data_IF_397319347802
#
_entry.id   IF_397319347802
#
_cell.length_a   1.000
_cell.length_b   1.000
_cell.length_c   1.000
_cell.angle_alpha   90.00
_cell.angle_beta   90.00
_cell.angle_gamma   90.00
#
_symmetry.space_group_name_H-M   'P 1'
#
loop_
_entity.id
_entity.type
_entity.pdbx_description
1 polymer ?
#
# COMPACT_ATOMS: atom_id res chain seq x y z
N UNK A 1 2.70 10.17 30.16
CA UNK A 1 0.89 9.49 30.42
C UNK A 1 -0.02 9.83 29.67
N UNK A 2 -0.23 11.59 29.15
CA UNK A 2 -1.26 12.11 28.35
C UNK A 2 -1.20 11.84 27.02
N UNK A 3 -0.45 11.78 26.39
CA UNK A 3 -0.22 11.33 24.75
C UNK A 3 -0.91 9.64 24.64
N UNK A 4 -0.50 8.37 25.47
CA UNK A 4 -0.94 7.36 25.50
C UNK A 4 -2.15 7.36 25.58
N UNK A 5 -2.76 7.63 26.42
CA UNK A 5 -4.42 7.68 26.63
C UNK A 5 -5.25 8.17 26.03
N UNK A 6 -4.64 9.65 25.36
CA UNK A 6 -5.68 10.04 24.43
C UNK A 6 -5.36 9.38 22.92
N UNK A 7 -4.38 8.18 22.79
CA UNK A 7 -4.31 7.43 21.19
C UNK A 7 -5.51 6.10 21.56
N UNK A 8 -5.26 6.07 22.54
CA UNK A 8 -6.40 4.62 23.45
C UNK A 8 -7.72 5.32 23.42
N UNK A 9 -8.06 6.59 23.66
CA UNK A 9 -9.43 7.12 23.90
C UNK A 9 -9.96 7.20 22.22
N UNK A 10 -8.74 7.69 21.02
CA UNK A 10 -8.95 7.68 19.61
C UNK A 10 -10.01 6.81 19.05
N UNK A 11 -8.79 5.80 19.77
CA UNK A 11 -9.53 4.14 19.31
C UNK A 11 -10.73 3.62 19.58
N UNK A 12 -10.48 4.09 21.16
CA UNK A 12 -11.69 3.44 21.55
C UNK A 12 -13.04 3.88 22.05
N UNK A 13 -12.87 5.04 22.19
CA UNK A 13 -14.07 5.67 22.67
C UNK A 13 -14.64 7.16 22.10
N UNK A 14 -13.44 8.46 21.03
CA UNK A 14 -13.94 9.16 20.50
C UNK A 14 -15.27 9.33 19.28
N UNK A 15 -15.96 9.99 19.16
CA UNK A 15 -16.92 10.29 17.92
C UNK A 15 -16.16 9.24 16.54
N UNK A 16 -16.71 8.65 15.80
CA UNK A 16 -16.40 8.01 14.70
C UNK A 16 -15.59 8.62 13.66
N UNK A 17 -16.34 9.48 13.10
CA UNK A 17 -16.39 10.53 12.37
C UNK A 17 -14.32 11.28 12.66
N UNK A 18 -14.61 11.90 14.19
CA UNK A 18 -13.82 12.18 14.48
C UNK A 18 -12.05 11.56 14.77
N UNK A 19 -12.64 9.88 14.78
CA UNK A 19 -11.15 8.77 14.74
C UNK A 19 -10.73 8.82 13.71
N UNK A 20 -11.71 8.55 12.54
CA UNK A 20 -11.20 8.65 11.22
C UNK A 20 -10.73 9.74 10.59
N UNK A 21 -11.14 10.79 10.67
CA UNK A 21 -10.22 12.13 10.28
C UNK A 21 -9.21 12.13 10.82
N UNK A 22 -9.29 12.10 12.17
CA UNK A 22 -8.00 12.28 12.91
C UNK A 22 -6.61 11.25 12.41
N UNK A 23 -7.03 10.29 11.96
CA UNK A 23 -5.80 8.87 11.89
C UNK A 23 -5.48 9.17 10.37
N UNK A 24 -6.91 9.01 9.49
CA UNK A 24 -6.72 9.20 7.83
C UNK A 24 -6.78 10.10 7.26
N UNK A 25 -6.84 11.42 7.34
CA UNK A 25 -6.53 12.34 6.93
C UNK A 25 -4.80 12.09 7.08
N UNK A 26 -3.83 12.60 8.06
CA UNK A 26 -2.61 12.81 8.35
C UNK A 26 -1.84 11.63 7.47
N UNK A 27 -2.33 10.18 7.49
CA UNK A 27 -1.85 8.98 6.92
C UNK A 27 -2.06 9.45 4.83
N UNK A 28 -3.29 9.77 4.60
CA UNK A 28 -3.98 10.12 3.08
C UNK A 28 -2.49 11.08 2.91
N UNK A 29 -2.21 12.24 3.98
CA UNK A 29 -1.75 13.45 3.09
C UNK A 29 -0.40 12.46 2.95
N UNK A 30 0.69 11.99 4.02
CA UNK A 30 2.13 11.35 4.01
C UNK A 30 1.59 10.41 2.44
N UNK A 31 0.62 9.76 2.16
CA UNK A 31 0.80 8.31 1.19
C UNK A 31 0.95 9.71 -0.58
N UNK A 32 0.18 10.75 -0.45
CA UNK A 32 -0.13 12.05 -1.88
C UNK A 32 1.26 12.35 -1.62
N UNK A 33 1.78 12.51 -0.81
CA UNK A 33 3.18 13.33 -0.73
C UNK A 33 4.66 12.23 -0.76
N UNK A 34 4.12 11.08 -0.58
CA UNK A 34 5.36 9.32 -0.73
C UNK A 34 4.89 9.31 -2.75
N UNK A 35 3.76 9.50 -2.99
CA UNK A 35 3.33 9.79 -4.11
C UNK A 35 3.89 10.36 -5.27
N UNK A 36 3.82 12.03 -4.83
CA UNK A 36 4.54 12.80 -5.57
C UNK A 36 5.95 12.69 -5.50
N UNK A 37 6.93 12.48 -4.43
CA UNK A 37 8.11 12.09 -4.53
C UNK A 37 8.55 11.32 -5.14
N UNK A 38 7.89 10.53 -5.78
CA UNK A 38 8.60 9.18 -6.96
C UNK A 38 8.10 9.66 -7.67
N UNK A 39 6.68 10.69 -8.14
CA UNK A 39 7.07 11.12 -9.64
C UNK A 39 8.46 12.39 -9.99
N UNK A 40 8.40 12.77 -9.01
CA UNK A 40 9.71 13.74 -9.15
C UNK A 40 10.92 13.07 -8.95
N UNK A 41 11.72 12.26 -8.16
CA UNK A 41 12.67 11.34 -8.40
C UNK A 41 12.34 10.37 -10.06
N UNK A 42 11.47 9.94 -10.11
CA UNK A 42 11.40 9.81 -12.30
C UNK A 42 11.49 10.79 -13.14
N UNK A 43 11.39 12.22 -12.60
CA UNK A 43 11.45 13.36 -13.48
C UNK A 43 12.77 13.51 -13.22
N UNK A 44 13.48 13.21 -12.26
CA UNK A 44 14.91 13.69 -12.54
C UNK A 44 15.80 13.10 -13.20
N UNK A 45 15.44 11.81 -12.82
CA UNK A 45 16.44 10.50 -13.50
C UNK A 45 15.92 10.35 -14.79
N UNK A 46 14.68 10.73 -15.22
CA UNK A 46 14.82 10.38 -16.94
C UNK A 46 15.80 11.31 -17.75
N UNK A 47 16.30 12.97 -17.18
CA UNK A 47 17.00 13.96 -17.40
C UNK A 47 18.72 13.12 -17.69
N UNK A 48 18.99 12.09 -17.33
CA UNK A 48 19.60 10.96 -17.10
C UNK A 48 20.19 10.41 -18.40
N UNK A 49 19.45 10.08 -19.30
CA UNK A 49 19.26 9.50 -20.48
C UNK A 49 18.91 7.85 -20.28
N UNK A 50 18.55 7.34 -21.71
CA UNK A 50 17.84 6.28 -21.70
C UNK A 50 18.38 5.14 -20.76
N UNK A 51 19.89 4.99 -21.03
CA UNK A 51 20.30 3.39 -20.22
C UNK A 51 20.38 3.72 -18.64
N UNK A 52 20.17 5.07 -18.27
CA UNK A 52 20.36 5.06 -17.03
C UNK A 52 18.92 5.22 -15.89
N UNK A 53 17.87 5.58 -16.86
CA UNK A 53 16.49 5.49 -16.75
C UNK A 53 15.61 3.57 -16.47
N UNK A 54 16.90 3.17 -17.78
CA UNK A 54 16.28 1.62 -17.70
C UNK A 54 16.93 1.00 -16.70
N UNK A 55 18.37 1.24 -15.97
CA UNK A 55 18.33 0.62 -14.88
C UNK A 55 17.26 0.84 -13.64
N UNK A 56 16.76 1.98 -13.19
CA UNK A 56 15.70 2.22 -12.62
C UNK A 56 14.64 1.01 -12.64
N UNK A 57 14.29 0.99 -13.76
CA UNK A 57 13.34 0.74 -14.30
C UNK A 57 13.54 -1.34 -14.11
N UNK A 58 14.69 -1.34 -14.64
CA UNK A 58 15.28 -3.13 -13.81
C UNK A 58 15.36 -3.12 -12.18
N UNK A 59 15.81 -2.34 -11.36
CA UNK A 59 15.55 -2.58 -10.44
C UNK A 59 14.17 -2.49 -9.63
N UNK A 60 13.35 -1.80 -10.20
CA UNK A 60 12.01 -1.18 -9.69
C UNK A 60 11.17 -2.26 -8.49
N UNK A 61 11.49 -3.49 -9.48
CA UNK A 61 10.58 -4.71 -8.92
C UNK A 61 11.03 -5.49 -8.13
N UNK A 62 12.52 -5.42 -7.66
CA UNK A 62 12.97 -5.77 -6.38
C UNK A 62 12.53 -4.39 -5.24
N UNK A 63 12.18 -3.35 -5.66
CA UNK A 63 11.92 -2.68 -4.57
C UNK A 63 10.89 -3.17 -4.06
N UNK A 64 9.81 -3.38 -5.01
CA UNK A 64 8.11 -3.90 -4.90
C UNK A 64 8.43 -5.41 -4.18
N UNK A 65 9.35 -5.54 -4.13
CA UNK A 65 9.53 -7.04 -3.35
C UNK A 65 9.76 -6.97 -1.60
N UNK A 66 10.81 -5.94 -1.24
CA UNK A 66 11.06 -5.36 -0.32
C UNK A 66 10.74 -4.79 0.31
N UNK A 67 9.21 -4.02 -0.31
CA UNK A 67 8.19 -3.09 0.19
C UNK A 67 7.03 -4.12 0.63
N UNK A 68 7.16 -5.10 -0.44
CA UNK A 68 5.98 -6.42 0.00
C UNK A 68 6.23 -6.95 1.40
N UNK A 69 7.68 -7.47 2.01
CA UNK A 69 8.29 -7.55 2.93
C UNK A 69 7.83 -6.93 4.38
N UNK A 70 8.48 -5.63 4.10
CA UNK A 70 7.77 -4.45 5.09
C UNK A 70 6.59 -4.39 5.37
N UNK A 71 5.56 -4.79 4.27
CA UNK A 71 3.87 -4.73 4.63
C UNK A 71 3.37 -5.74 5.04
N UNK A 72 4.30 -7.52 4.75
CA UNK A 72 4.24 -8.81 5.77
C UNK A 72 4.67 -8.64 6.98
N UNK A 73 5.14 -7.40 7.66
CA UNK A 73 5.45 -7.72 9.00
C UNK A 73 4.51 -6.89 9.39
N UNK A 74 4.68 -5.39 8.73
CA UNK A 74 4.08 -4.46 9.31
C UNK A 74 1.87 -4.87 9.33
N UNK A 75 1.65 -4.86 8.05
CA UNK A 75 0.45 -5.22 8.14
C UNK A 75 0.29 -6.31 8.97
N UNK A 76 0.75 -7.58 8.99
CA UNK A 76 0.53 -8.63 9.43
C UNK A 76 0.09 -7.87 11.19
N UNK A 77 0.97 -7.14 11.36
CA UNK A 77 1.29 -7.07 13.19
C UNK A 77 0.47 -5.91 13.66
N UNK A 78 -0.08 -5.17 12.39
CA UNK A 78 -0.67 -3.70 13.15
C UNK A 78 -2.30 -4.46 13.19
N UNK A 79 -2.75 -5.49 12.40
CA UNK A 79 -3.83 -6.02 12.11
C UNK A 79 -4.19 -6.88 13.92
N UNK A 80 -2.98 -7.74 14.30
CA UNK A 80 -3.18 -8.06 15.72
C UNK A 80 -3.03 -7.43 16.57
N UNK A 81 -1.75 -6.30 16.44
CA UNK A 81 -1.82 -5.00 17.92
C UNK A 81 -3.22 -4.23 17.96
N UNK A 82 -3.82 -3.89 16.79
CA UNK A 82 -5.16 -3.32 17.19
C UNK A 82 -6.15 -4.17 18.00
N UNK A 83 -6.21 -5.43 17.49
CA UNK A 83 -7.14 -6.77 18.28
C UNK A 83 -6.94 -6.89 20.17
N UNK A 84 -5.45 -6.88 20.08
CA UNK A 84 -5.29 -7.04 21.20
C UNK A 84 -5.02 -5.68 21.94
N UNK A 85 -4.49 -4.43 21.83
CA UNK A 85 -5.20 -3.19 22.22
C UNK A 85 -6.47 -3.18 23.01
N UNK A 86 -7.46 -3.57 21.99
CA UNK A 86 -8.84 -3.77 22.02
C UNK A 86 -9.17 -4.88 23.08
N UNK A 87 -8.39 -5.50 23.47
CA UNK A 87 -8.61 -6.60 24.14
C UNK A 87 -7.76 -6.35 25.38
N UNK A 88 -7.10 -5.15 25.78
CA UNK A 88 -6.18 -5.07 26.79
C UNK A 88 -5.02 -5.73 27.05
N UNK A 89 -4.68 -7.19 26.47
CA UNK A 89 -3.61 -7.55 26.49
C UNK A 89 -2.33 -6.73 25.93
N UNK A 90 -1.75 -5.92 27.12
CA UNK A 90 -0.83 -5.40 26.30
C UNK A 90 0.45 -5.93 26.48
N UNK A 91 0.66 -7.07 27.18
CA UNK A 91 2.05 -8.03 27.51
C UNK A 91 2.27 -8.85 26.37
N UNK A 92 0.99 -9.20 25.47
CA UNK A 92 1.27 -9.82 23.78
C UNK A 92 1.28 -8.55 22.97
N UNK A 93 0.88 -7.94 23.34
CA UNK A 93 1.34 -6.94 22.21
C UNK A 93 2.57 -6.72 21.81
N UNK A 94 2.82 -6.25 23.24
CA UNK A 94 4.35 -5.71 23.47
C UNK A 94 5.72 -6.78 22.47
N UNK A 95 5.33 -7.88 23.07
CA UNK A 95 5.85 -9.39 21.89
C UNK A 95 5.63 -9.50 20.68
N UNK A 96 4.01 -8.84 20.23
CA UNK A 96 3.96 -9.25 18.78
C UNK A 96 4.70 -7.88 17.92
N UNK A 97 4.88 -6.24 18.45
CA UNK A 97 5.39 -5.57 18.04
C UNK A 97 6.57 -5.60 18.14
N UNK A 98 7.62 -5.96 19.25
CA UNK A 98 8.84 -6.60 19.29
C UNK A 98 9.35 -7.71 18.19
N UNK A 99 8.60 -8.53 18.31
CA UNK A 99 8.54 -9.74 17.34
C UNK A 99 8.22 -9.09 16.00
N UNK A 100 7.33 -8.51 15.52
CA UNK A 100 7.29 -8.00 13.65
C UNK A 100 8.40 -7.17 13.70
N UNK A 101 9.35 -6.38 14.40
CA UNK A 101 10.21 -5.25 14.26
C UNK A 101 11.32 -5.97 13.92
N UNK A 102 11.90 -6.71 14.84
CA UNK A 102 12.80 -7.23 14.52
C UNK A 102 12.97 -8.20 13.79
N UNK A 103 12.13 -9.21 13.45
CA UNK A 103 12.04 -10.29 11.92
C UNK A 103 11.79 -9.57 10.76
N UNK A 104 11.66 -8.09 11.06
CA UNK A 104 11.41 -7.23 9.79
C UNK A 104 12.68 -6.87 9.30
N UNK A 105 13.84 -6.79 10.87
CA UNK A 105 14.95 -6.17 10.49
C UNK A 105 15.86 -7.56 9.97
N UNK A 106 15.57 -8.69 10.34
CA UNK A 106 16.78 -9.92 9.77
C UNK A 106 16.06 -10.11 8.48
N UNK A 107 14.94 -9.75 8.03
CA UNK A 107 14.44 -10.10 6.93
C UNK A 107 15.24 -8.96 5.55
N UNK A 108 15.50 -8.06 6.39
CA UNK A 108 16.31 -6.59 5.52
C UNK A 108 17.59 -6.89 5.45
N UNK A 109 18.46 -7.70 6.15
CA UNK A 109 19.56 -8.17 6.41
C UNK A 109 19.77 -9.47 5.65
N UNK A 110 18.92 -10.68 5.96
CA UNK A 110 19.06 -11.72 4.56
C UNK A 110 18.88 -11.00 3.04
N UNK A 111 17.97 -10.08 3.10
CA UNK A 111 17.94 -9.38 1.72
C UNK A 111 19.39 -8.86 1.05
N UNK A 112 20.49 -8.40 2.18
CA UNK A 112 21.46 -7.61 1.79
C UNK A 112 22.07 -8.70 1.45
N UNK A 113 22.62 -9.55 2.37
CA UNK A 113 23.51 -11.05 2.14
C UNK A 113 23.23 -11.81 1.17
N UNK A 114 21.60 -11.87 0.74
CA UNK A 114 21.45 -12.56 -0.48
C UNK A 114 21.56 -11.67 -2.01
N UNK A 115 22.04 -10.41 -1.99
CA UNK A 115 21.97 -9.64 -3.00
C UNK A 115 23.45 -9.42 -3.19
N UNK A 116 24.22 -9.74 -1.79
CA UNK A 116 25.62 -9.66 -1.91
C UNK A 116 26.45 -10.39 -3.22
N UNK A 117 25.03 -11.75 -3.45
CA UNK A 117 25.70 -12.94 -3.66
C UNK A 117 25.40 -13.01 -5.32
N UNK A 118 23.75 -12.80 -5.22
CA UNK A 118 22.91 -12.61 -6.25
C UNK A 118 22.39 -11.52 -7.29
N UNK A 119 23.01 -10.49 -6.62
CA UNK A 119 22.58 -9.23 -7.35
C UNK A 119 22.68 -9.36 -9.13
N UNK A 120 23.90 -9.59 -9.50
CA UNK A 120 24.25 -9.75 -11.49
C UNK A 120 22.77 -10.42 -11.72
N UNK A 121 23.04 -11.71 -11.31
CA UNK A 121 21.59 -12.90 -12.16
C UNK A 121 20.44 -12.53 -11.71
N UNK A 122 20.01 -11.75 -10.53
CA UNK A 122 18.77 -11.02 -10.01
C UNK A 122 18.17 -10.02 -11.36
N UNK A 123 19.65 -9.11 -11.79
CA UNK A 123 19.37 -7.81 -12.59
C UNK A 123 19.40 -8.63 -13.66
N UNK A 124 19.49 -9.43 -14.45
CA UNK A 124 20.09 -10.54 -15.61
C UNK A 124 18.33 -11.18 -16.15
N UNK A 125 17.59 -11.29 -15.18
CA UNK A 125 16.56 -12.39 -14.90
C UNK A 125 15.52 -10.94 -14.85
N UNK A 126 15.70 -9.87 -14.00
CA UNK A 126 14.90 -8.46 -14.33
C UNK A 126 14.55 -8.05 -15.57
N UNK A 127 16.15 -8.41 -16.73
CA UNK A 127 15.92 -7.52 -18.21
C UNK A 127 17.25 -6.84 -18.15
N UNK A 128 18.39 -6.59 -17.41
CA UNK A 128 19.28 -6.08 -17.50
C UNK A 128 20.16 -6.34 -18.71
N UNK A 129 20.34 -5.51 -20.11
CA UNK A 129 21.13 -5.23 -20.93
C UNK A 129 22.66 -4.92 -21.00
N UNK A 130 23.58 -5.36 -21.28
CA UNK A 130 24.71 -5.41 -21.46
C UNK A 130 24.93 -3.91 -21.36
N UNK A 131 24.66 -2.71 -21.46
CA UNK A 131 24.64 -1.32 -21.81
C UNK A 131 23.62 -0.68 -20.31
N UNK A 132 22.93 -1.41 -19.99
CA UNK A 132 22.15 -1.23 -18.84
C UNK A 132 22.60 -1.33 -17.53
N UNK A 133 23.34 -2.66 -17.45
CA UNK A 133 24.09 -3.36 -16.49
C UNK A 133 24.95 -3.33 -15.66
N UNK A 134 25.89 -1.89 -15.78
CA UNK A 134 26.77 -1.26 -15.40
C UNK A 134 26.26 -0.19 -13.80
N UNK A 135 24.69 0.71 -14.96
CA UNK A 135 24.43 1.58 -14.38
C UNK A 135 22.90 0.91 -12.90
N UNK A 136 22.77 0.07 -13.69
CA UNK A 136 21.96 -0.96 -12.70
C UNK A 136 22.75 -1.67 -11.60
N UNK A 137 23.48 -2.01 -11.33
CA UNK A 137 24.67 -2.47 -10.52
C UNK A 137 25.12 -1.75 -9.71
N UNK A 138 25.50 -0.52 -10.22
CA UNK A 138 25.68 1.11 -9.26
C UNK A 138 24.67 1.05 -8.45
N UNK A 139 23.31 1.52 -8.77
CA UNK A 139 22.02 1.58 -8.06
C UNK A 139 21.63 0.54 -7.05
N UNK A 140 21.21 -0.45 -7.46
CA UNK A 140 21.17 -1.60 -6.98
C UNK A 140 21.85 -2.14 -5.69
N UNK A 141 23.44 -1.95 -5.96
CA UNK A 141 24.36 -2.37 -4.74
C UNK A 141 24.12 -1.45 -3.59
N UNK A 142 23.64 0.19 -4.08
CA UNK A 142 23.39 1.11 -2.52
C UNK A 142 21.42 0.84 -2.36
N UNK A 143 20.77 0.76 -3.46
CA UNK A 143 19.36 0.41 -2.54
C UNK A 143 18.88 -0.91 -2.25
N UNK A 144 19.81 -2.45 -2.17
CA UNK A 144 19.91 -3.13 -1.55
C UNK A 144 20.64 -2.75 0.10
N UNK A 145 21.27 -2.19 0.18
CA UNK A 145 22.28 -1.76 1.06
C UNK A 145 20.84 -0.76 2.20
N UNK A 146 20.46 0.25 1.50
CA UNK A 146 18.99 0.53 2.58
C UNK A 146 18.08 0.41 2.26
N UNK A 147 17.73 -1.34 1.91
CA UNK A 147 16.55 -1.84 2.00
C UNK A 147 16.39 -2.31 3.41
N UNK A 148 17.39 -2.22 3.98
CA UNK A 148 16.77 -2.73 6.00
C UNK A 148 15.91 -1.28 6.18
N UNK A 149 16.83 0.21 5.94
CA UNK A 149 15.64 1.26 6.25
C UNK A 149 14.29 1.01 5.83
N UNK A 150 14.00 0.25 4.70
CA UNK A 150 13.12 0.67 3.77
C UNK A 150 12.06 -0.65 4.87
N UNK A 151 11.91 -1.50 4.58
CA UNK A 151 11.42 -2.37 5.40
C UNK A 151 11.29 -2.45 6.99
N UNK A 152 12.43 -1.72 7.56
CA UNK A 152 11.44 -1.34 8.87
C UNK A 152 10.62 0.04 9.16
N UNK A 153 10.90 1.10 8.21
CA UNK A 153 10.26 2.07 7.89
C UNK A 153 8.51 1.71 7.50
N UNK A 154 8.73 1.11 6.46
CA UNK A 154 7.30 0.18 5.85
C UNK A 154 6.95 -0.71 7.45
N UNK A 155 7.35 -1.53 7.81
CA UNK A 155 6.86 -2.05 9.23
C UNK A 155 6.60 -0.80 10.16
N UNK A 156 7.35 -0.17 11.15
CA UNK A 156 6.89 0.86 11.57
C UNK A 156 6.30 1.89 11.53
N UNK A 157 5.98 2.22 10.06
CA UNK A 157 5.01 2.87 9.77
C UNK A 157 3.04 2.49 9.90
N UNK A 158 2.82 1.12 9.70
CA UNK A 158 2.05 -0.21 10.16
C UNK A 158 1.84 -0.23 11.45
N UNK A 159 2.74 -0.59 12.34
CA UNK A 159 2.63 -0.33 14.14
C UNK A 159 2.48 1.02 14.60
N UNK A 160 2.83 1.60 14.01
CA UNK A 160 2.85 3.18 14.61
C UNK A 160 1.36 3.76 14.05
N UNK A 161 0.75 3.92 13.52
CA UNK A 161 -0.58 3.91 12.97
C UNK A 161 -1.46 2.87 13.68
N UNK A 162 -1.16 1.29 13.62
CA UNK A 162 -1.88 0.77 15.00
C UNK A 162 -2.53 1.05 15.99
N UNK A 163 -1.28 2.14 16.44
CA UNK A 163 -1.43 2.53 17.90
C UNK A 163 -2.21 4.31 17.76
N UNK A 164 -2.63 4.19 16.35
CA UNK A 164 -3.58 5.85 16.47
C UNK A 164 -2.40 7.03 16.66
N UNK A 165 -1.09 6.70 16.29
CA UNK A 165 -0.04 7.94 15.86
C UNK A 165 0.00 8.16 14.72
N UNK A 166 -1.23 7.84 13.81
CA UNK A 166 -1.54 8.80 12.15
C UNK A 166 -0.06 10.08 12.30
N UNK A 167 0.09 10.87 13.14
CA UNK A 167 0.60 11.99 12.75
C UNK A 167 2.40 11.94 12.82
N UNK A 168 2.92 10.73 13.56
CA UNK A 168 4.06 10.30 13.55
C UNK A 168 4.22 10.02 11.94
N UNK A 169 3.36 9.14 11.66
CA UNK A 169 3.35 8.04 10.24
C UNK A 169 3.67 9.39 9.44
N UNK A 170 2.69 10.30 9.09
CA UNK A 170 3.00 11.10 8.41
C UNK A 170 4.36 12.09 8.24
N UNK A 171 4.59 12.51 9.74
CA UNK A 171 5.73 12.94 9.27
C UNK A 171 6.87 12.66 9.05
N UNK A 172 7.24 10.90 9.23
CA UNK A 172 7.81 10.42 9.05
C UNK A 172 8.14 10.02 7.19
N UNK A 173 6.82 10.05 6.78
CA UNK A 173 6.78 10.03 5.28
C UNK A 173 7.22 11.50 4.54
N UNK A 174 6.86 12.70 5.25
CA UNK A 174 6.86 13.93 4.93
C UNK A 174 8.31 14.18 4.68
N UNK A 175 9.45 14.14 5.99
CA UNK A 175 10.65 14.09 6.06
C UNK A 175 11.07 13.69 4.89
N UNK A 176 10.69 12.55 5.04
CA UNK A 176 11.94 11.13 4.04
C UNK A 176 11.31 11.85 2.35
N UNK A 177 10.04 12.04 2.16
CA UNK A 177 9.92 12.63 0.48
C UNK A 177 10.26 14.02 0.35
N UNK A 178 10.43 14.95 1.45
CA UNK A 178 10.65 16.34 1.06
C UNK A 178 12.91 16.19 0.74
N UNK A 179 12.98 15.59 1.81
CA UNK A 179 14.59 15.44 1.58
C UNK A 179 15.20 14.81 0.65
N UNK A 180 14.02 13.78 -0.24
CA UNK A 180 14.81 13.41 -0.89
C UNK A 180 14.39 13.99 -2.60
N UNK A 181 13.38 14.31 -2.34
CA UNK A 181 13.18 15.94 -3.57
C UNK A 181 14.18 17.08 -3.44
N UNK A 182 14.64 16.98 -2.28
CA UNK A 182 15.59 17.93 -2.52
C UNK A 182 17.67 17.73 -2.69
N UNK A 183 17.32 16.73 -2.27
CA UNK A 183 18.78 15.47 -2.19
C UNK A 183 18.76 15.55 -4.11
N UNK A 184 18.17 14.76 -4.71
CA UNK A 184 18.15 14.42 -5.67
C UNK A 184 18.91 15.11 -6.93
N UNK A 185 18.30 16.37 -7.14
CA UNK A 185 18.87 17.43 -8.00
C UNK A 185 20.35 17.69 -7.60
N UNK A 186 20.73 17.65 -5.75
CA UNK A 186 22.19 17.87 -5.48
C UNK A 186 23.13 16.53 -6.09
N UNK A 187 22.55 15.84 -5.73
CA UNK A 187 23.31 14.68 -5.89
C UNK A 187 23.68 14.18 -7.60
N UNK A 188 22.68 14.03 -8.25
CA UNK A 188 22.21 13.95 -9.59
C UNK A 188 23.23 14.72 -10.18
N UNK A 189 22.66 15.99 -9.95
CA UNK A 189 23.14 16.93 -10.84
C UNK A 189 24.51 18.14 -10.56
N UNK A 190 24.22 18.27 -9.17
CA UNK A 190 25.12 19.37 -8.38
C UNK A 190 26.54 19.00 -8.59
N UNK A 191 26.76 17.25 -7.68
CA UNK A 191 27.85 16.53 -7.48
C UNK A 191 28.11 15.32 -8.70
N UNK A 192 26.95 15.75 -9.67
CA UNK A 192 27.27 14.96 -11.11
C UNK A 192 27.48 13.36 -10.78
N UNK A 193 26.67 12.68 -9.60
CA UNK A 193 26.71 11.52 -9.72
C UNK A 193 25.78 10.49 -10.07
N UNK A 194 24.57 10.90 -11.08
CA UNK A 194 23.97 10.45 -12.12
C UNK A 194 22.58 9.44 -11.16
N UNK A 195 22.91 8.00 -11.83
CA UNK A 195 22.34 7.29 -10.50
C UNK A 195 22.16 7.16 -9.58
N UNK A 196 23.47 6.90 -9.33
CA UNK A 196 24.15 6.66 -8.03
C UNK A 196 23.93 7.73 -7.03
N UNK A 197 23.49 8.88 -7.30
CA UNK A 197 22.81 10.25 -6.84
C UNK A 197 22.05 9.85 -6.26
N UNK A 198 21.19 9.05 -7.22
CA UNK A 198 19.53 9.03 -7.03
C UNK A 198 19.24 8.20 -5.65
N UNK A 199 20.12 6.84 -5.84
CA UNK A 199 20.46 5.87 -4.98
C UNK A 199 20.85 6.50 -3.68
N UNK A 200 21.46 7.26 -3.45
CA UNK A 200 22.72 7.95 -2.29
C UNK A 200 21.20 8.73 -1.50
N UNK A 201 20.68 9.64 -2.49
CA UNK A 201 19.52 10.34 -1.81
C UNK A 201 18.14 9.72 -1.01
N UNK A 202 17.89 8.86 -2.02
CA UNK A 202 16.83 7.73 -1.36
C UNK A 202 17.16 7.05 0.28
N UNK A 203 18.67 6.51 -0.20
CA UNK A 203 18.98 5.63 0.91
C UNK A 203 19.40 6.84 2.46
N UNK A 204 19.58 7.90 2.08
CA UNK A 204 19.68 9.11 3.31
C UNK A 204 17.89 9.09 3.91
N UNK A 205 17.01 9.62 3.16
CA UNK A 205 15.46 9.69 3.04
C UNK A 205 15.49 8.98 3.69
N UNK A 206 15.42 7.21 3.30
CA UNK A 206 15.10 6.31 4.19
C UNK A 206 15.43 6.36 5.67
N UNK A 207 16.85 6.65 5.79
CA UNK A 207 17.49 7.17 6.68
C UNK A 207 16.74 7.53 7.72
N UNK A 208 16.39 8.87 7.43
CA UNK A 208 16.08 9.80 8.35
C UNK A 208 14.66 9.43 8.52
N UNK A 209 14.24 9.32 7.43
CA UNK A 209 12.29 8.62 7.99
C UNK A 209 12.69 7.48 9.58
N UNK A 210 13.88 6.30 8.92
CA UNK A 210 14.13 5.73 10.26
C UNK A 210 14.81 6.45 11.60
N UNK A 211 15.41 7.74 11.46
CA UNK A 211 15.51 8.51 13.16
C UNK A 211 14.03 8.73 13.91
N UNK A 212 13.19 9.24 12.68
CA UNK A 212 12.05 9.62 13.05
C UNK A 212 11.00 8.72 14.18
N UNK A 213 11.15 7.14 13.32
CA UNK A 213 10.23 6.38 14.04
C UNK A 213 11.36 5.94 14.81
N UNK A 214 12.91 5.89 15.19
CA UNK A 214 13.62 5.65 16.73
C UNK A 214 13.55 6.60 17.87
N UNK A 215 13.24 7.63 17.25
CA UNK A 215 13.31 9.19 18.17
C UNK A 215 12.00 9.02 18.76
N UNK A 216 10.93 8.55 18.23
CA UNK A 216 9.74 8.12 18.93
C UNK A 216 9.96 7.13 19.67
N UNK A 217 9.93 5.91 19.32
CA UNK A 217 10.26 4.88 20.38
C UNK A 217 11.20 5.12 22.04
N UNK A 218 12.53 5.81 21.29
CA UNK A 218 13.12 6.65 22.31
C UNK A 218 13.03 7.21 23.35
N UNK A 219 12.05 8.81 22.88
CA UNK A 219 11.16 9.30 24.09
C UNK A 219 9.80 8.37 24.47
N UNK A 220 9.30 7.15 24.47
CA UNK A 220 8.97 6.34 24.88
C UNK A 220 7.12 6.68 24.66
N UNK A 221 6.74 7.51 23.62
CA UNK A 221 5.83 7.90 22.68
C UNK A 221 4.87 6.89 22.94
N UNK A 222 5.38 5.51 21.98
CA UNK A 222 4.46 4.83 21.90
C UNK A 222 3.71 3.87 23.21
N UNK A 223 2.71 3.45 23.26
CA UNK A 223 2.28 2.19 23.47
C UNK A 223 2.58 1.04 23.66
N UNK A 224 3.41 0.62 22.84
CA UNK A 224 4.02 -0.50 22.95
C UNK A 224 5.62 -0.59 22.75
N UNK A 225 6.01 -1.26 23.54
CA UNK A 225 7.47 -1.83 24.29
C UNK A 225 8.46 -2.29 22.58
N UNK A 226 9.23 -2.14 22.35
CA UNK A 226 9.82 -2.32 21.39
C UNK A 226 11.64 -2.82 22.23
N UNK A 227 11.31 -3.60 23.27
CA UNK A 227 12.73 -4.15 23.95
C UNK A 227 12.80 -5.56 23.26
N UNK A 228 14.16 -5.64 23.03
CA UNK A 228 14.70 -7.38 22.24
C UNK A 228 14.35 -8.09 23.38
N UNK A 229 14.18 -7.81 25.02
CA UNK A 229 13.68 -8.84 25.86
C UNK A 229 12.00 -9.34 25.47
N UNK A 230 11.42 -8.62 24.75
CA UNK A 230 10.35 -8.98 24.48
C UNK A 230 10.34 -9.65 22.98
N UNK A 231 11.23 -9.98 22.37
CA UNK A 231 11.04 -10.59 20.98
C UNK A 231 11.42 -11.99 21.59
N UNK A 232 9.99 -12.51 21.06
CA UNK A 232 9.30 -14.04 21.64
C UNK A 232 8.74 -14.38 20.39
N UNK A 233 9.69 -14.88 19.07
CA UNK A 233 8.83 -15.73 17.94
C UNK A 233 8.21 -16.88 17.68
N UNK A 234 6.71 -17.01 19.16
CA UNK A 234 6.08 -18.16 19.36
C UNK A 234 5.25 -17.99 17.91
N UNK A 235 5.26 -19.37 17.85
CA UNK A 235 4.56 -20.08 16.39
C UNK A 235 2.94 -19.23 16.23
N UNK A 236 2.42 -19.26 17.24
CA UNK A 236 1.32 -18.63 17.51
C UNK A 236 1.20 -16.92 16.69
N UNK A 237 2.18 -16.54 17.37
CA UNK A 237 2.08 -15.03 16.87
C UNK A 237 2.94 -14.86 15.33
N UNK A 238 3.64 -16.03 15.10
CA UNK A 238 4.74 -15.53 13.85
C UNK A 238 2.91 -15.73 12.92
N UNK A 239 2.03 -17.12 13.28
CA UNK A 239 0.70 -17.54 12.36
C UNK A 239 -0.08 -15.92 12.29
N UNK A 240 -0.43 -15.60 12.96
CA UNK A 240 -1.25 -13.94 13.68
C UNK A 240 -0.57 -13.66 12.23
N UNK A 241 0.80 -13.11 12.43
CA UNK A 241 1.25 -11.88 11.58
C UNK A 241 1.00 -12.21 10.00
N UNK A 242 1.61 -13.57 9.73
CA UNK A 242 1.71 -14.34 8.44
C UNK A 242 0.35 -14.49 8.18
N UNK A 243 -0.83 -14.56 8.66
CA UNK A 243 -1.90 -14.79 8.07
C UNK A 243 -2.50 -13.46 7.41
N UNK A 244 -1.89 -12.58 7.79
CA UNK A 244 -2.28 -11.10 6.93
C UNK A 244 -1.24 -11.10 6.26
N UNK A 245 0.02 -10.85 6.56
CA UNK A 245 0.93 -10.48 6.06
C UNK A 245 1.07 -11.00 4.41
N UNK A 246 1.19 -12.42 4.35
CA UNK A 246 1.34 -12.98 3.15
C UNK A 246 0.35 -12.61 2.12
N UNK A 247 -1.46 -12.26 2.37
CA UNK A 247 -1.94 -11.52 2.02
C UNK A 247 -1.81 -10.77 1.11
N UNK A 248 -1.25 -9.49 1.87
CA UNK A 248 -0.71 -8.05 1.56
C UNK A 248 0.60 -8.37 0.50
N UNK A 249 1.23 -8.73 1.02
CA UNK A 249 2.63 -9.28 0.09
C UNK A 249 1.93 -10.13 -1.12
N UNK A 250 1.05 -11.26 -1.39
CA UNK A 250 0.53 -11.63 -2.37
C UNK A 250 -0.36 -10.32 -3.18
N UNK A 251 -1.02 -9.27 -2.69
CA UNK A 251 -1.44 -8.47 -3.47
C UNK A 251 -0.72 -7.63 -3.91
N UNK A 252 0.40 -7.43 -3.56
CA UNK A 252 1.37 -6.61 -3.74
C UNK A 252 2.23 -6.76 -4.86
N UNK A 253 2.30 -7.88 -5.45
CA UNK A 253 3.05 -8.73 -6.19
C UNK A 253 2.06 -9.08 -7.54
N UNK A 254 0.55 -9.45 -7.44
CA UNK A 254 -0.44 -9.13 -7.99
C UNK A 254 -0.78 -7.82 -8.50
N UNK A 255 -0.77 -6.67 -8.18
CA UNK A 255 -0.95 -5.37 -8.68
C UNK A 255 0.13 -5.46 -9.66
N UNK A 256 1.27 -5.54 -9.60
CA UNK A 256 2.83 -5.37 -10.22
C UNK A 256 2.57 -6.68 -11.56
N UNK A 257 2.30 -8.16 -11.45
CA UNK A 257 1.71 -8.40 -12.68
C UNK A 257 0.39 -8.36 -13.42
N UNK A 258 -0.67 -7.54 -12.69
CA UNK A 258 -1.60 -6.66 -13.40
C UNK A 258 -1.17 -5.57 -14.52
N UNK A 259 0.07 -4.88 -14.01
CA UNK A 259 0.00 -3.89 -14.78
C UNK A 259 1.31 -4.38 -15.79
N UNK A 260 2.15 -5.42 -15.62
CA UNK A 260 2.45 -6.09 -16.84
C UNK A 260 1.75 -7.08 -18.05
N UNK A 261 0.80 -7.19 -17.60
CA UNK A 261 0.18 -7.77 -18.55
C UNK A 261 -0.81 -6.89 -18.96
N UNK A 262 -1.18 -6.08 -18.73
CA UNK A 262 -1.64 -4.34 -19.38
C UNK A 262 -0.83 -4.12 -20.11
N UNK A 263 0.09 -3.90 -20.20
CA UNK A 263 1.65 -3.40 -20.74
C UNK A 263 1.56 -4.70 -21.80
N UNK A 264 1.68 -5.88 -21.68
CA UNK A 264 1.65 -6.81 -22.69
C UNK A 264 0.85 -6.91 -23.89
N UNK A 265 -0.79 -7.02 -22.99
CA UNK A 265 -1.49 -6.45 -23.70
C UNK A 265 -1.86 -5.19 -25.08
N UNK A 266 -1.58 -4.70 -24.47
CA UNK A 266 -1.34 -3.63 -25.19
C UNK A 266 0.05 -3.53 -26.02
N UNK A 267 0.68 -4.15 -26.18
CA UNK A 267 2.34 -3.92 -26.94
C UNK A 267 1.59 -4.83 -28.36
N UNK A 268 0.54 -5.55 -28.46
CA UNK A 268 -0.11 -6.17 -29.32
C UNK A 268 -1.00 -4.74 -30.66
N UNK A 269 -0.88 -3.33 -30.29
CA UNK A 269 -1.94 -2.63 -30.49
C UNK A 269 -0.72 -1.43 -30.63
N UNK A 270 0.18 -1.33 -30.52
CA UNK A 270 1.48 0.09 -30.39
C UNK A 270 1.56 0.64 -28.96
N UNK A 271 2.02 1.73 -29.67
CA UNK A 271 3.03 2.27 -28.35
C UNK A 271 2.41 3.18 -27.82
N UNK A 272 1.21 4.20 -28.87
CA UNK A 272 0.21 4.70 -28.33
C UNK A 272 -1.08 4.57 -27.09
N UNK A 273 -1.47 3.16 -27.37
CA UNK A 273 -2.11 2.34 -26.56
C UNK A 273 -0.95 1.87 -25.45
N UNK A 274 -0.18 1.85 -25.44
CA UNK A 274 0.98 1.04 -24.04
C UNK A 274 0.93 2.87 -23.14
N UNK A 275 1.27 3.80 -23.60
CA UNK A 275 1.39 5.18 -22.97
C UNK A 275 -0.22 5.54 -22.77
N UNK A 276 -1.02 5.72 -23.22
CA UNK A 276 -2.71 5.69 -23.30
C UNK A 276 -3.17 5.09 -21.95
N UNK A 277 -2.65 3.50 -21.70
CA UNK A 277 -3.00 2.74 -20.50
C UNK A 277 -2.43 2.72 -19.12
N UNK A 278 -0.99 3.39 -19.77
CA UNK A 278 -0.59 3.55 -18.59
C UNK A 278 -0.43 5.36 -18.23
N UNK A 279 -1.34 6.15 -18.56
CA UNK A 279 -1.78 7.30 -18.41
C UNK A 279 -2.71 6.93 -17.36
N UNK A 280 -3.75 6.15 -17.90
CA UNK A 280 -5.31 5.60 -17.31
C UNK A 280 -5.07 5.22 -15.77
N UNK A 281 -3.25 4.45 -16.06
CA UNK A 281 -3.09 3.68 -14.56
C UNK A 281 -2.45 4.89 -13.40
N UNK A 282 -1.93 5.38 -14.21
CA UNK A 282 -0.94 6.82 -13.46
C UNK A 282 -2.26 7.19 -12.67
N UNK A 283 -3.13 7.88 -13.29
CA UNK A 283 -4.43 8.88 -12.51
C UNK A 283 -5.53 7.65 -11.58
N UNK A 284 -5.45 6.65 -12.24
CA UNK A 284 -6.62 5.56 -11.35
C UNK A 284 -5.69 5.47 -9.77
N UNK A 285 -4.57 5.38 -10.19
CA UNK A 285 -3.17 5.58 -8.95
C UNK A 285 -3.62 6.01 -7.85
N UNK A 286 -3.52 7.74 -8.52
CA UNK A 286 -3.29 8.81 -7.45
C UNK A 286 -4.68 8.94 -6.32
N UNK A 287 -5.90 8.10 -7.20
CA UNK A 287 -7.54 8.54 -6.24
C UNK A 287 -7.14 6.73 -5.72
N UNK A 288 -6.74 6.20 -5.90
CA UNK A 288 -6.50 4.54 -5.07
C UNK A 288 -5.80 4.90 -3.66
N UNK A 289 -4.34 5.76 -4.11
CA UNK A 289 -4.02 6.18 -2.71
C UNK A 289 -4.48 6.58 -1.93
N UNK A 290 -5.01 7.84 -2.18
CA UNK A 290 -5.97 8.53 -1.19
C UNK A 290 -6.72 7.34 -0.31
N UNK A 291 -7.56 6.75 -1.43
CA UNK A 291 -8.31 5.84 -0.44
C UNK A 291 -7.79 5.18 0.63
N UNK A 292 -6.69 3.65 0.21
CA UNK A 292 -5.64 2.97 0.71
C UNK A 292 -5.58 4.07 1.88
N UNK A 293 -4.93 5.32 2.03
CA UNK A 293 -4.29 6.42 3.35
C UNK A 293 -5.67 6.24 4.41
N UNK A 294 -7.02 6.81 3.94
CA UNK A 294 -8.40 6.57 4.59
C UNK A 294 -8.17 5.30 5.13
N UNK A 295 -8.24 4.11 4.57
CA UNK A 295 -8.48 2.86 5.14
C UNK A 295 -6.85 2.53 6.07
N UNK A 296 -5.60 2.83 6.01
CA UNK A 296 -5.23 2.67 7.11
C UNK A 296 -5.50 3.42 8.27
N UNK A 297 -5.74 4.53 8.19
CA UNK A 297 -7.04 4.98 9.57
C UNK A 297 -8.13 4.41 10.35
N UNK A 298 -8.62 3.65 8.88
CA UNK A 298 -9.94 2.85 9.67
C UNK A 298 -9.38 1.52 10.28
N UNK A 299 -8.32 0.72 9.37
CA UNK A 299 -7.96 -0.43 10.44
C UNK A 299 -7.86 -0.61 11.53
N UNK A 300 -7.10 0.15 12.65
CA UNK A 300 -7.20 0.57 13.79
C UNK A 300 -8.38 0.32 14.74
N UNK A 301 -9.07 1.57 14.27
CA UNK A 301 -10.11 1.30 15.13
C UNK A 301 -11.07 0.31 14.93
N UNK A 302 -11.54 -0.06 13.68
CA UNK A 302 -11.97 -1.34 13.31
C UNK A 302 -11.41 -2.61 14.12
N UNK A 303 -10.44 -2.81 13.92
CA UNK A 303 -9.55 -4.03 15.15
C UNK A 303 -9.93 -3.93 16.43
N UNK A 304 -9.63 -2.66 16.99
CA UNK A 304 -9.83 -1.98 18.04
C UNK A 304 -10.95 -2.63 18.84
N UNK A 305 -12.22 -1.69 17.61
CA UNK A 305 -13.47 -2.48 18.27
C UNK A 305 -13.99 -3.64 18.30
N UNK A 306 -13.25 -4.37 17.03
CA UNK A 306 -13.77 -5.89 17.30
C UNK A 306 -12.66 -6.47 18.83
N UNK A 307 -11.70 -6.56 18.90
CA UNK A 307 -11.00 -6.45 19.77
C UNK A 307 -11.24 -6.41 21.27
N UNK A 308 -12.66 -5.52 21.82
CA UNK A 308 -13.21 -4.74 22.77
C UNK A 308 -14.14 -5.51 22.43
N UNK A 309 -14.59 -6.22 21.82
CA UNK A 309 -16.24 -6.85 21.52
C UNK A 309 -17.42 -5.37 21.11
N UNK A 310 -17.27 -4.42 21.17
CA UNK A 310 -17.78 -2.60 21.20
C UNK A 310 -18.35 -2.90 19.50
N UNK A 311 -19.19 -3.90 18.51
CA UNK A 311 -19.91 -4.37 18.32
C UNK A 311 -20.41 -2.77 17.05
N UNK A 312 -21.42 -2.16 17.91
CA UNK A 312 -21.91 -0.84 17.59
C UNK A 312 -21.07 -0.14 17.05
N UNK A 313 -19.68 0.42 17.94
CA UNK A 313 -19.20 1.01 17.02
C UNK A 313 -18.44 0.67 15.94
N UNK A 314 -18.24 -0.43 16.13
CA UNK A 314 -17.68 -1.16 14.74
C UNK A 314 -18.52 -0.82 13.57
N UNK A 315 -19.68 -1.56 13.82
CA UNK A 315 -20.98 -1.08 12.71
C UNK A 315 -20.73 0.57 12.48
N UNK A 316 -20.94 1.04 12.95
CA UNK A 316 -21.14 2.77 12.62
C UNK A 316 -19.43 3.02 12.16
N UNK A 317 -18.14 2.46 12.59
CA UNK A 317 -17.13 3.07 11.79
C UNK A 317 -16.83 2.15 10.03
N UNK A 318 -17.95 1.00 10.05
CA UNK A 318 -17.70 0.41 8.71
C UNK A 318 -18.75 1.36 8.00
N UNK A 319 -20.03 1.34 8.31
CA UNK A 319 -21.39 2.57 7.71
C UNK A 319 -20.70 4.25 7.16
N UNK A 320 -19.77 4.74 8.42
CA UNK A 320 -19.36 6.16 8.12
C UNK A 320 -17.91 5.63 6.83
N UNK A 321 -17.13 4.60 6.94
CA UNK A 321 -16.28 4.65 6.09
C UNK A 321 -16.66 4.10 4.76
N UNK A 322 -17.44 3.58 4.50
CA UNK A 322 -18.77 2.88 3.50
C UNK A 322 -18.69 4.18 2.80
N UNK A 323 -20.03 5.43 3.23
CA UNK A 323 -20.20 6.33 2.93
C UNK A 323 -19.14 7.23 2.77
N UNK A 324 -18.23 7.55 3.35
CA UNK A 324 -16.55 8.03 3.13
C UNK A 324 -16.27 7.76 1.63
N UNK A 325 -15.83 6.71 1.97
CA UNK A 325 -14.91 6.31 0.72
C UNK A 325 -15.63 6.37 -0.54
N UNK A 326 -16.67 5.46 -0.60
CA UNK A 326 -17.89 5.50 -1.38
C UNK A 326 -18.30 7.41 -1.99
N UNK A 327 -18.39 7.92 -1.83
CA UNK A 327 -18.67 9.79 -1.78
C UNK A 327 -17.47 10.40 -2.63
N UNK A 328 -16.35 10.03 -2.00
CA UNK A 328 -15.05 10.68 -2.48
C UNK A 328 -14.40 9.83 -3.82
N UNK A 329 -14.69 8.28 -3.52
CA UNK A 329 -14.71 7.50 -5.08
C UNK A 329 -15.42 8.10 -6.53
N UNK A 330 -16.62 8.50 -5.91
CA UNK A 330 -18.11 9.30 -6.57
C UNK A 330 -17.60 10.29 -7.53
N UNK A 331 -17.07 11.21 -6.54
CA UNK A 331 -16.49 12.29 -6.55
C UNK A 331 -15.54 12.41 -7.60
N UNK A 332 -14.28 11.56 -7.52
CA UNK A 332 -12.75 11.49 -8.44
C UNK A 332 -13.42 10.67 -9.24
N UNK A 333 -14.35 9.34 -9.46
CA UNK A 333 -14.85 8.89 -10.60
C UNK A 333 -15.58 9.84 -11.28
N UNK A 334 -16.34 10.93 -11.35
CA UNK A 334 -17.28 11.28 -11.97
C UNK A 334 -15.82 12.50 -12.83
N UNK A 335 -14.93 13.14 -11.95
CA UNK A 335 -13.89 13.60 -12.50
C UNK A 335 -13.16 13.25 -13.83
N UNK A 336 -12.95 12.02 -13.06
CA UNK A 336 -12.05 10.80 -14.45
C UNK A 336 -13.11 10.47 -15.32
N UNK A 337 -14.38 10.15 -15.10
CA UNK A 337 -15.02 9.93 -16.53
C UNK A 337 -15.81 11.65 -17.49
N UNK A 338 -15.33 12.45 -16.60
CA UNK A 338 -16.40 13.45 -17.18
C UNK A 338 -15.07 14.93 -18.13
N UNK A 339 -14.14 14.38 -17.55
CA UNK A 339 -12.60 14.53 -17.95
C UNK A 339 -11.68 14.28 -18.52
N UNK A 340 -12.38 12.79 -18.87
CA UNK A 340 -11.10 12.05 -19.49
C UNK A 340 -10.34 12.21 -20.22
N UNK A 341 -10.90 13.27 -21.69
CA UNK A 341 -10.40 13.90 -22.93
C UNK A 341 -9.05 14.73 -22.00
N UNK A 342 -9.42 15.78 -21.37
CA UNK A 342 -8.69 16.80 -20.55
C UNK A 342 -7.50 16.46 -20.01
N UNK A 343 -7.53 14.96 -18.99
CA UNK A 343 -6.58 14.39 -18.20
C UNK A 343 -5.36 13.97 -19.13
N UNK A 344 -6.27 13.40 -20.23
CA UNK A 344 -5.13 12.30 -20.74
C UNK A 344 -4.36 13.42 -21.81
N UNK A 345 -5.11 13.90 -22.69
CA UNK A 345 -4.38 15.00 -23.31
C UNK A 345 -3.04 15.84 -23.14
N UNK A 346 -2.55 15.63 -21.07
CA UNK A 346 -2.09 16.43 -20.94
C UNK A 346 -0.57 15.37 -20.68
N UNK A 347 -1.07 14.31 -20.77
CA UNK A 347 0.01 13.30 -21.12
C UNK A 347 0.92 13.23 -22.50
N UNK A 348 0.08 14.26 -23.57
CA UNK A 348 1.02 14.03 -25.16
C UNK A 348 0.70 15.40 -25.57
N UNK A 349 1.55 15.17 -26.35
CA UNK A 349 1.57 16.67 -27.55
C UNK A 349 0.88 16.05 -29.21
N UNK A 350 -0.41 16.04 -28.83
CA UNK A 350 -0.94 15.45 -30.30
C UNK A 350 -1.27 14.01 -30.39
N UNK A 351 -0.68 13.18 -29.71
CA UNK A 351 -0.97 11.59 -30.36
C UNK A 351 -2.24 11.50 -30.05
N UNK A 352 -3.33 11.54 -31.30
CA UNK A 352 -4.72 10.86 -30.99
C UNK A 352 -5.25 9.55 -30.83
N UNK A 353 -4.27 9.17 -30.77
CA UNK A 353 -4.76 8.00 -30.81
C UNK A 353 -4.70 7.19 -29.24
N UNK A 354 -3.57 7.89 -28.47
CA UNK A 354 -3.11 7.51 -27.11
C UNK A 354 -4.20 8.53 -26.58
N UNK A 355 -4.80 9.62 -26.94
CA UNK A 355 -6.34 9.81 -26.33
C UNK A 355 -7.03 9.59 -26.53
N UNK A 356 -7.61 8.66 -27.87
CA UNK A 356 -8.75 7.80 -28.04
C UNK A 356 -8.88 6.78 -26.89
N UNK A 357 -7.85 6.35 -26.92
CA UNK A 357 -7.45 4.74 -26.10
C UNK A 357 -7.88 5.29 -24.26
N UNK A 358 -6.77 6.72 -24.21
CA UNK A 358 -7.05 6.48 -22.79
C UNK A 358 -8.35 7.32 -22.00
N UNK A 359 -8.82 8.13 -23.12
CA UNK A 359 -10.02 8.57 -22.77
C UNK A 359 -10.95 8.00 -22.71
N UNK A 360 -11.30 6.44 -23.26
CA UNK A 360 -12.50 5.53 -23.42
C UNK A 360 -11.85 4.62 -22.06
N UNK A 361 -10.97 4.36 -22.02
CA UNK A 361 -10.48 3.64 -20.68
C UNK A 361 -11.17 3.86 -19.63
N UNK A 362 -10.64 5.56 -19.72
CA UNK A 362 -10.27 6.34 -18.35
C UNK A 362 -11.85 6.80 -18.11
N UNK A 363 -12.78 6.99 -18.89
CA UNK A 363 -14.33 7.23 -18.77
C UNK A 363 -14.42 6.17 -18.14
N UNK A 364 -14.69 5.17 -18.63
CA UNK A 364 -14.99 3.18 -18.10
C UNK A 364 -14.84 3.24 -16.57
N UNK A 365 -12.92 3.78 -16.50
CA UNK A 365 -12.48 3.30 -14.84
C UNK A 365 -13.57 4.02 -13.94
N UNK A 366 -13.99 5.75 -14.15
CA UNK A 366 -14.03 6.99 -13.91
C UNK A 366 -15.54 6.30 -13.53
N UNK A 367 -16.57 5.32 -13.70
CA UNK A 367 -18.00 4.72 -13.43
C UNK A 367 -17.66 3.88 -12.41
N UNK A 368 -16.71 2.80 -12.61
CA UNK A 368 -16.71 1.65 -11.87
C UNK A 368 -15.89 2.40 -10.98
N UNK A 369 -14.60 3.22 -10.74
CA UNK A 369 -14.50 4.00 -10.00
C UNK A 369 -14.93 3.86 -8.40
N UNK A 370 -16.54 4.63 -8.49
CA UNK A 370 -17.44 4.18 -7.46
C UNK A 370 -17.79 3.37 -6.50
N UNK A 371 -17.59 1.73 -7.16
CA UNK A 371 -17.46 0.80 -6.45
C UNK A 371 -16.27 0.54 -5.72
N UNK A 372 -15.56 0.72 -5.91
CA UNK A 372 -14.28 0.32 -5.32
C UNK A 372 -13.69 0.90 -4.00
N UNK A 373 -14.40 2.10 -3.49
CA UNK A 373 -14.95 2.65 -2.01
C UNK A 373 -15.03 1.47 -1.54
N UNK A 374 -16.58 1.11 -1.18
CA UNK A 374 -17.17 -0.31 -1.11
C UNK A 374 -16.49 -1.27 -1.10
N UNK A 375 -15.65 -2.03 -2.00
CA UNK A 375 -15.06 -2.82 -1.71
C UNK A 375 -13.71 -3.00 -1.22
N UNK A 376 -13.11 -1.45 -0.90
CA UNK A 376 -11.57 -1.81 -0.10
C UNK A 376 -12.01 -1.32 1.42
N UNK A 377 -13.22 -0.87 1.57
CA UNK A 377 -13.37 -1.03 2.87
C UNK A 377 -13.92 -2.31 3.89
N UNK A 378 -13.97 -3.34 2.77
CA UNK A 378 -14.63 -4.76 3.08
C UNK A 378 -13.06 -5.67 3.34
N UNK A 379 -12.86 -5.02 1.93
CA UNK A 379 -11.36 -5.57 2.09
C UNK A 379 -10.42 -5.37 3.20
N UNK A 380 -10.16 -4.41 3.67
CA UNK A 380 -9.71 -3.40 4.34
C UNK A 380 -9.92 -3.74 6.19
N UNK A 381 -11.05 -4.51 6.43
CA UNK A 381 -12.39 -5.27 7.49
C UNK A 381 -11.78 -6.54 7.29
N UNK A 382 -11.50 -7.03 6.81
CA UNK A 382 -11.38 -8.78 7.04
C UNK A 382 -10.09 -8.88 7.55
N UNK A 383 -9.20 -7.75 6.95
CA UNK A 383 -7.76 -7.93 7.37
C UNK A 383 -7.68 -7.44 8.92
N UNK A 384 -8.30 -6.42 9.15
CA UNK A 384 -8.51 -5.55 10.52
C UNK A 384 -8.94 -6.68 11.45
N UNK A 385 -10.26 -7.43 11.24
CA UNK A 385 -10.77 -7.94 11.97
C UNK A 385 -9.82 -9.79 12.04
N UNK A 386 -8.67 -9.57 11.47
CA UNK A 386 -7.67 -10.99 11.57
C UNK A 386 -8.54 -12.30 10.71
N UNK A 387 -9.27 -11.69 9.48
CA UNK A 387 -9.72 -12.77 8.33
C UNK A 387 -8.91 -13.09 7.93
N UNK A 388 -7.88 -13.27 7.78
CA UNK A 388 -6.48 -13.39 6.29
C UNK A 388 -6.76 -13.73 5.24
N UNK A 389 -7.61 -15.38 5.62
CA UNK A 389 -8.28 -16.09 3.89
C UNK A 389 -9.20 -15.29 3.27
N UNK A 390 -10.13 -14.35 3.87
CA UNK A 390 -10.95 -13.67 2.84
C UNK A 390 -10.22 -12.04 2.69
N UNK A 391 -9.86 -11.87 3.79
CA UNK A 391 -9.48 -10.65 3.15
C UNK A 391 -8.13 -10.79 1.60
N UNK A 392 -7.39 -11.83 1.99
CA UNK A 392 -6.81 -12.27 0.71
C UNK A 392 -7.27 -12.71 -0.55
N UNK A 393 -8.82 -13.32 -0.44
CA UNK A 393 -9.48 -13.60 -1.43
C UNK A 393 -10.08 -12.34 -1.87
N UNK A 394 -10.56 -11.74 -1.10
CA UNK A 394 -10.92 -10.03 -1.64
C UNK A 394 -9.79 -9.29 -2.67
N UNK A 395 -8.77 -9.28 -1.99
CA UNK A 395 -7.41 -8.53 -2.57
C UNK A 395 -7.09 -8.78 -3.92
N UNK A 396 -7.13 -10.48 -3.93
CA UNK A 396 -6.85 -11.32 -5.11
C UNK A 396 -8.23 -11.04 -6.11
N UNK A 397 -9.02 -11.01 -5.84
CA UNK A 397 -10.29 -11.08 -7.03
C UNK A 397 -9.71 -9.88 -7.95
N UNK A 398 -9.65 -8.64 -7.33
CA UNK A 398 -9.65 -6.81 -8.29
C UNK A 398 -8.67 -7.63 -8.99
N UNK A 399 -6.91 -7.98 -8.57
CA UNK A 399 -5.73 -7.73 -9.47
C UNK A 399 -5.26 -8.70 -9.63
N UNK A 400 -5.87 -10.22 -9.27
CA UNK A 400 -5.44 -11.80 -9.66
C UNK A 400 -6.79 -12.49 -10.32
N UNK A 401 -7.97 -12.80 -9.33
CA UNK A 401 -8.46 -14.26 -9.96
C UNK A 401 -9.88 -13.42 -10.68
N UNK A 402 -10.06 -12.27 -10.64
CA UNK A 402 -11.06 -11.73 -11.51
C UNK A 402 -10.70 -11.01 -13.25
N UNK A 403 -9.78 -10.20 -12.72
CA UNK A 403 -8.71 -9.18 -13.52
C UNK A 403 -8.02 -10.73 -14.59
N UNK A 404 -6.93 -11.20 -13.89
CA UNK A 404 -6.05 -12.11 -14.80
C UNK A 404 -6.71 -12.95 -15.97
N UNK A 405 -7.95 -13.53 -15.80
CA UNK A 405 -8.83 -14.42 -17.05
C UNK A 405 -9.44 -12.88 -18.06
N UNK A 406 -9.98 -11.79 -17.29
CA UNK A 406 -10.55 -10.87 -18.05
C UNK A 406 -9.61 -10.55 -19.17
N UNK A 407 -8.23 -9.81 -18.75
CA UNK A 407 -6.91 -9.39 -19.03
C UNK A 407 -6.78 -10.30 -20.83
N UNK A 408 -6.53 -11.42 -20.31
CA UNK A 408 -6.45 -12.63 -21.56
C UNK A 408 -7.35 -13.04 -22.16
N UNK A 409 -8.44 -13.05 -21.92
CA UNK A 409 -9.59 -13.44 -22.48
C UNK A 409 -10.47 -12.54 -23.73
N UNK A 410 -11.08 -11.48 -23.17
CA UNK A 410 -11.46 -10.25 -23.75
C UNK A 410 -10.71 -9.72 -24.56
N UNK A 411 -9.75 -9.57 -24.56
CA UNK A 411 -8.99 -8.67 -25.92
C UNK A 411 -9.00 -10.25 -27.08
N UNK A 412 -9.30 -11.49 -26.64
CA UNK A 412 -9.36 -12.22 -27.94
C UNK A 412 -10.90 -11.64 -28.17
N UNK A 413 -11.80 -11.66 -27.80
CA UNK A 413 -13.08 -11.85 -28.11
C UNK A 413 -13.45 -10.06 -28.79
N UNK A 414 -13.09 -9.32 -27.82
CA UNK A 414 -12.73 -7.53 -28.57
C UNK A 414 -12.00 -7.02 -28.79
N UNK A 415 -10.64 -7.80 -29.31
CA UNK A 415 -9.63 -7.02 -29.80
C UNK A 415 -9.16 -5.77 -28.61
N UNK A 416 -8.50 -4.57 -29.11
CA UNK A 416 -8.40 -3.46 -27.91
C UNK A 416 -9.38 -3.17 -27.09
N UNK A 417 -10.27 -2.75 -27.46
CA UNK A 417 -11.41 -2.68 -26.27
C UNK A 417 -11.76 -3.63 -25.63
N UNK A 418 -11.39 -5.22 -25.16
CA UNK A 418 -11.38 -5.81 -24.17
C UNK A 418 -10.23 -5.59 -23.46
N UNK A 419 -9.15 -5.10 -23.72
CA UNK A 419 -8.09 -4.23 -22.94
C UNK A 419 -8.59 -3.20 -21.89
N UNK A 420 -8.77 -1.86 -22.69
CA UNK A 420 -9.79 -0.78 -22.27
C UNK A 420 -10.65 -0.84 -20.77
N UNK A 421 -11.53 -2.08 -20.91
CA UNK A 421 -12.67 -2.77 -19.88
C UNK A 421 -11.96 -3.57 -19.25
N UNK A 422 -10.82 -4.39 -19.35
CA UNK A 422 -10.74 -5.33 -18.25
C UNK A 422 -10.58 -5.02 -16.54
N UNK A 423 -10.27 -4.06 -16.70
CA UNK A 423 -10.29 -3.63 -15.42
C UNK A 423 -11.46 -3.17 -14.85
N UNK A 424 -12.82 -2.51 -15.19
CA UNK A 424 -13.82 -1.92 -15.23
C UNK A 424 -14.76 -3.20 -15.20
N UNK A 425 -14.29 -4.26 -15.67
CA UNK A 425 -15.03 -5.34 -15.73
C UNK A 425 -14.75 -6.58 -14.41
N UNK A 426 -13.45 -6.32 -13.95
CA UNK A 426 -12.76 -7.38 -12.87
C UNK A 426 -13.39 -6.17 -11.68
N UNK A 427 -13.51 -4.92 -11.53
CA UNK A 427 -13.93 -4.39 -10.21
C UNK A 427 -14.99 -4.76 -10.47
N UNK A 428 -16.64 -4.51 -11.17
CA UNK A 428 -17.65 -4.93 -11.41
C UNK A 428 -17.74 -6.79 -10.28
N UNK A 429 -17.59 -7.56 -10.98
CA UNK A 429 -17.21 -8.64 -10.49
C UNK A 429 -17.10 -8.91 -9.12
N UNK A 430 -15.52 -7.96 -8.53
CA UNK A 430 -15.08 -7.96 -7.00
C UNK A 430 -15.89 -7.85 -6.59
N UNK A 431 -16.74 -6.16 -6.95
CA UNK A 431 -17.97 -6.07 -5.76
C UNK A 431 -19.08 -6.46 -5.43
N UNK A 432 -19.59 -7.43 -6.68
CA UNK A 432 -20.76 -9.25 -6.61
C UNK A 432 -20.18 -9.42 -5.66
N UNK A 433 -18.66 -10.17 -5.76
CA UNK A 433 -18.23 -11.10 -4.48
C UNK A 433 -18.32 -10.50 -2.99
N UNK A 434 -17.83 -9.22 -3.57
CA UNK A 434 -17.88 -8.41 -2.11
C UNK A 434 -19.06 -8.23 -1.11
N UNK A 435 -20.14 -8.05 -2.34
CA UNK A 435 -21.21 -7.81 -1.49
C UNK A 435 -21.96 -9.30 -0.89
N UNK A 436 -21.89 -10.60 -1.32
CA UNK A 436 -22.16 -11.51 -0.72
C UNK A 436 -20.80 -12.15 0.18
N UNK A 437 -19.92 -11.61 0.75
CA UNK A 437 -19.07 -11.96 1.49
C UNK A 437 -19.19 -10.37 2.77
N UNK A 438 -19.78 -9.80 2.37
CA UNK A 438 -20.52 -8.82 3.77
C UNK A 438 -21.72 -8.93 4.42
N UNK A 439 -22.15 -9.55 3.55
CA UNK A 439 -23.90 -10.46 3.83
C UNK A 439 -23.61 -11.11 5.06
N UNK A 440 -22.11 -12.26 4.63
CA UNK A 440 -22.09 -13.15 5.60
C UNK A 440 -21.23 -12.81 6.65
N UNK A 441 -20.59 -11.73 6.68
CA UNK A 441 -19.81 -10.93 7.71
C UNK A 441 -20.94 -10.40 8.66
N UNK A 442 -21.64 -10.04 8.36
CA UNK A 442 -23.13 -9.10 8.68
C UNK A 442 -23.47 -10.03 9.87
N UNK A 443 -24.36 -10.87 9.43
CA UNK A 443 -24.55 -12.37 9.83
C UNK A 443 -23.67 -12.75 11.12
N UNK A 444 -22.55 -13.28 10.82
CA UNK A 444 -21.41 -13.65 11.45
C UNK A 444 -21.34 -12.40 13.37
N UNK A 445 -21.29 -11.41 12.31
CA UNK A 445 -21.10 -10.07 13.94
C UNK A 445 -22.27 -10.12 14.57
N UNK A 446 -23.32 -10.23 13.90
CA UNK A 446 -24.84 -10.23 15.04
C UNK A 446 -24.64 -11.31 16.05
N UNK A 447 -24.37 -13.03 15.29
CA UNK A 447 -24.43 -13.83 16.32
C UNK A 447 -23.37 -13.49 17.62
N UNK A 448 -21.98 -13.11 17.18
CA UNK A 448 -20.83 -12.95 17.70
C UNK A 448 -21.56 -12.17 19.02
N UNK A 449 -22.33 -10.73 18.85
CA UNK A 449 -23.04 -10.13 19.84
C UNK A 449 -23.66 -11.03 20.34
N UNK A 450 -25.01 -11.13 19.69
CA UNK A 450 -25.36 -12.26 20.79
C UNK A 450 -24.94 -12.91 21.66
N UNK A 451 -24.17 -13.94 21.76
CA UNK A 451 -23.46 -14.58 22.64
C UNK A 451 -22.53 -13.62 23.53
N UNK A 452 -22.39 -12.83 23.32
CA UNK A 452 -21.64 -11.69 24.39
C UNK A 452 -22.75 -11.03 25.12
N UNK A 453 -23.69 -10.75 24.92
CA UNK A 453 -24.98 -10.41 25.45
C UNK A 453 -25.78 -11.72 26.31
N UNK A 454 -25.74 -12.78 26.04
CA UNK A 454 -26.02 -13.66 26.31
C UNK A 454 -25.06 -14.04 27.82
N UNK A 455 -23.84 -13.83 27.69
CA UNK A 455 -22.72 -14.52 28.75
C UNK A 455 -22.88 -13.45 29.58
N UNK A 456 -23.16 -12.06 29.61
CA UNK A 456 -23.20 -10.64 30.08
C UNK A 456 -24.20 -11.18 31.02
N UNK A 457 -25.45 -11.59 30.71
CA UNK A 457 -26.84 -11.49 31.43
C UNK A 457 -26.66 -12.69 32.54
N UNK A 458 -25.76 -13.85 32.27
CA UNK A 458 -25.51 -14.92 33.64
C UNK A 458 -24.40 -14.41 34.50
#
# INVERSE_FOLDING_TARGET
MNERNNKLELLGSAPIPKALMALGIPIMIGMLINALYNLVDAYFVSGLGKSQMGAISVVFPLGQVVVGLGLMFGNGAASYLSRLLGRGDKDTADKVASTALYSSILIGAIIILLSAIFLKPILVMLGATETIMPYALTYARIYVLSCVFNVFNVTMNNIVSSEGAAKTTMCALLLGAVLNIGLDPLFIYTLDMGVEGAAIATAISQMVSTLVYLTYVLRKKSVFSFSIKEFSPTRQMITEILKIGVPTLVFQLLTSLSIALINRASSNYGDSVIAGMGAVTRVTSMGTLVVFGFLKGFQPIAGFSYGAKKFDRLREAIKTSIIWSTSFCLVVGLVMAVFSTQIISQFTEGDNQMILVGQKSLFANGITFILFGFYTVYSSLFLALGKGAAGFFLGACRQGICFVPVILLLPMVWGMNGILYAQPIADVISVVITVFMALHLHRELSMAEKQVMSNSEM
#
